data_IF_833200907717
#
_entry.id   IF_833200907717
#
_cell.length_a   1.000
_cell.length_b   1.000
_cell.length_c   1.000
_cell.angle_alpha   90.00
_cell.angle_beta   90.00
_cell.angle_gamma   90.00
#
_symmetry.space_group_name_H-M   'P 1'
#
loop_
_entity.id
_entity.type
_entity.pdbx_description
1 polymer ?
#
# COMPACT_ATOMS: atom_id res chain seq x y z
N UNK A 1 -16.32 57.14 25.53
CA UNK A 1 -16.62 55.90 26.19
C UNK A 1 -17.16 54.90 24.92
N UNK A 2 -18.46 55.44 24.51
CA UNK A 2 -19.45 54.70 23.76
C UNK A 2 -18.25 54.06 22.65
N UNK A 3 -16.95 54.47 22.03
CA UNK A 3 -16.19 53.79 20.91
C UNK A 3 -15.48 52.92 21.47
N UNK A 4 -14.66 53.08 22.76
CA UNK A 4 -13.96 52.60 23.13
C UNK A 4 -14.20 51.26 23.75
N UNK A 5 -15.90 51.42 24.36
CA UNK A 5 -16.62 50.25 24.07
C UNK A 5 -16.81 49.10 23.51
N UNK A 6 -17.19 50.15 22.16
CA UNK A 6 -17.11 49.36 20.71
C UNK A 6 -16.01 48.53 20.28
N UNK A 7 -14.90 49.55 20.65
CA UNK A 7 -13.38 48.89 20.04
C UNK A 7 -13.22 47.13 21.12
N UNK A 8 -13.31 46.96 22.38
CA UNK A 8 -13.32 46.45 23.62
C UNK A 8 -13.89 45.15 22.97
N UNK A 9 -15.58 45.28 22.92
CA UNK A 9 -16.62 44.02 22.69
C UNK A 9 -15.63 43.85 21.33
N UNK A 10 -15.39 44.03 20.51
CA UNK A 10 -15.10 43.63 18.79
C UNK A 10 -13.49 43.10 18.82
N UNK A 11 -12.73 43.33 19.92
CA UNK A 11 -11.48 43.05 20.31
C UNK A 11 -11.86 41.51 21.02
N UNK A 12 -12.91 41.36 21.75
CA UNK A 12 -13.08 40.51 22.64
C UNK A 12 -13.46 39.01 21.83
N UNK A 13 -14.37 39.53 20.89
CA UNK A 13 -15.14 38.58 19.63
C UNK A 13 -13.64 38.22 19.07
N UNK A 14 -13.15 39.06 18.55
CA UNK A 14 -11.68 38.70 17.57
C UNK A 14 -11.16 37.44 18.48
N UNK A 15 -10.79 37.94 19.60
CA UNK A 15 -9.77 36.79 20.72
C UNK A 15 -10.91 35.50 20.45
N UNK A 16 -11.60 36.02 21.14
CA UNK A 16 -12.55 34.26 21.18
C UNK A 16 -12.64 33.60 19.58
N UNK A 17 -12.89 34.33 18.75
CA UNK A 17 -12.54 33.64 16.84
C UNK A 17 -11.12 32.50 17.18
N UNK A 18 -10.22 33.43 17.46
CA UNK A 18 -8.93 32.95 17.56
C UNK A 18 -8.40 31.94 18.14
N UNK A 19 -9.07 31.73 19.56
CA UNK A 19 -8.80 31.15 20.52
C UNK A 19 -9.43 30.05 20.22
N UNK A 20 -11.10 29.77 19.22
CA UNK A 20 -11.48 28.67 18.81
C UNK A 20 -10.75 27.76 17.50
N UNK A 21 -10.84 29.14 16.52
CA UNK A 21 -9.84 28.29 15.82
C UNK A 21 -8.31 27.50 15.99
N UNK A 22 -7.71 27.90 16.99
CA UNK A 22 -6.19 27.31 17.03
C UNK A 22 -6.71 26.22 18.07
N UNK A 23 -8.27 26.35 18.99
CA UNK A 23 -8.49 24.85 19.35
C UNK A 23 -8.83 23.88 18.41
N UNK A 24 -9.56 23.90 17.44
CA UNK A 24 -9.59 23.66 16.41
C UNK A 24 -8.74 22.67 14.96
N UNK A 25 -7.82 23.63 15.08
CA UNK A 25 -6.44 22.88 14.31
C UNK A 25 -5.50 22.51 15.65
N UNK A 26 -5.53 22.40 16.30
CA UNK A 26 -5.07 21.68 17.28
C UNK A 26 -5.50 20.22 17.19
N UNK A 27 -7.13 20.24 16.96
CA UNK A 27 -7.85 19.06 17.21
C UNK A 27 -7.72 18.68 15.94
N UNK A 28 -7.46 18.97 15.14
CA UNK A 28 -7.40 18.74 13.01
C UNK A 28 -6.15 17.99 13.12
N UNK A 29 -4.95 18.62 13.62
CA UNK A 29 -3.44 18.27 13.58
C UNK A 29 -3.59 16.97 14.25
N UNK A 30 -4.90 16.77 15.34
CA UNK A 30 -4.25 15.73 16.36
C UNK A 30 -4.98 14.57 15.46
N UNK A 31 -6.12 14.80 14.89
CA UNK A 31 -7.16 13.79 14.31
C UNK A 31 -5.74 13.32 12.85
N UNK A 32 -5.83 14.24 12.05
CA UNK A 32 -4.55 13.98 10.80
C UNK A 32 -3.30 13.57 11.06
N UNK A 33 -2.62 13.48 12.37
CA UNK A 33 -1.99 12.37 12.83
C UNK A 33 -2.05 10.78 13.48
N UNK A 34 -3.14 10.89 14.09
CA UNK A 34 -3.94 9.54 14.28
C UNK A 34 -4.60 8.76 12.87
N UNK A 35 -4.64 9.11 11.68
CA UNK A 35 -4.72 9.10 10.56
C UNK A 35 -3.98 8.70 9.68
N UNK A 36 -2.69 9.37 9.83
CA UNK A 36 -1.49 8.80 9.43
C UNK A 36 -0.88 7.64 9.91
N UNK A 37 -1.16 7.77 11.30
CA UNK A 37 -0.45 6.55 11.87
C UNK A 37 -1.39 5.21 11.63
N UNK A 38 -2.11 5.49 11.82
CA UNK A 38 -3.07 4.06 11.46
C UNK A 38 -3.14 3.46 9.59
N UNK A 39 -3.08 4.65 8.80
CA UNK A 39 -2.10 4.38 7.42
C UNK A 39 -1.19 3.71 7.29
N UNK A 40 0.00 4.19 8.17
CA UNK A 40 1.24 3.84 7.84
C UNK A 40 1.22 2.23 8.73
N UNK A 41 0.74 1.78 10.00
CA UNK A 41 0.76 0.52 10.43
C UNK A 41 -0.10 -0.23 9.59
N UNK A 42 -0.91 0.23 8.83
CA UNK A 42 -1.72 -0.95 7.70
C UNK A 42 -0.99 -0.84 6.50
N UNK A 43 0.01 -0.27 6.29
CA UNK A 43 0.80 -0.50 4.83
C UNK A 43 2.28 -1.05 5.95
N UNK A 44 2.77 -1.38 6.48
CA UNK A 44 3.99 -1.94 7.35
C UNK A 44 3.39 -3.44 7.56
N UNK A 45 2.25 -3.53 7.74
CA UNK A 45 1.31 -4.71 8.23
C UNK A 45 0.72 -5.61 6.69
N UNK A 46 0.73 -5.01 5.82
CA UNK A 46 0.70 -5.37 4.12
C UNK A 46 2.06 -5.87 3.60
N UNK A 47 3.29 -4.63 3.71
CA UNK A 47 4.32 -5.27 3.61
C UNK A 47 5.16 -6.64 4.09
N UNK A 48 4.93 -7.07 5.61
CA UNK A 48 5.20 -8.20 6.17
C UNK A 48 4.76 -9.20 5.37
N UNK A 49 3.20 -8.88 5.76
CA UNK A 49 2.24 -10.41 4.83
C UNK A 49 2.63 -10.61 3.53
N UNK A 50 2.75 -9.44 2.92
CA UNK A 50 3.22 -9.72 1.74
C UNK A 50 4.29 -10.35 1.26
N UNK A 51 5.57 -10.02 2.37
CA UNK A 51 6.64 -10.69 2.01
C UNK A 51 6.58 -11.88 2.60
N UNK A 52 5.90 -12.59 3.47
CA UNK A 52 5.44 -13.79 3.87
C UNK A 52 4.67 -14.53 3.18
N UNK A 53 4.20 -14.04 2.35
CA UNK A 53 2.79 -14.79 1.31
C UNK A 53 4.34 -15.09 -0.11
N UNK A 54 5.46 -14.66 -0.34
CA UNK A 54 6.10 -14.71 -1.15
C UNK A 54 6.75 -15.82 -1.23
N UNK A 55 7.07 -16.39 -0.10
CA UNK A 55 8.04 -17.68 0.18
C UNK A 55 7.42 -18.67 -0.22
N UNK A 56 6.07 -19.53 0.31
CA UNK A 56 5.51 -20.10 0.02
C UNK A 56 4.70 -20.79 -1.08
N UNK A 57 4.27 -19.08 -1.94
CA UNK A 57 4.15 -19.30 -3.30
C UNK A 57 5.28 -19.70 -4.17
N UNK A 58 6.33 -19.64 -3.90
CA UNK A 58 7.39 -19.60 -4.62
C UNK A 58 8.00 -21.17 -4.92
N UNK A 59 7.52 -21.36 -3.32
CA UNK A 59 7.94 -23.27 -3.32
C UNK A 59 6.57 -24.07 -3.95
N UNK A 60 5.49 -23.57 -3.81
CA UNK A 60 4.23 -23.77 -4.71
C UNK A 60 4.92 -23.95 -6.18
N UNK A 61 4.89 -22.82 -6.98
CA UNK A 61 5.38 -22.66 -8.40
C UNK A 61 6.83 -23.42 -8.68
N UNK A 62 7.32 -23.51 -7.71
CA UNK A 62 9.15 -24.66 -8.14
C UNK A 62 8.63 -26.18 -7.91
N UNK A 63 7.98 -26.66 -6.87
CA UNK A 63 6.91 -27.47 -6.63
C UNK A 63 6.48 -28.12 -7.44
N UNK A 64 5.36 -27.64 -8.17
CA UNK A 64 4.32 -27.54 -9.66
C UNK A 64 5.68 -27.65 -10.84
N UNK A 65 6.42 -26.80 -10.93
CA UNK A 65 6.85 -27.12 -12.15
C UNK A 65 7.96 -28.50 -12.01
N UNK A 66 8.50 -28.50 -11.00
CA UNK A 66 9.38 -30.06 -10.74
C UNK A 66 8.51 -31.47 -10.77
N UNK A 67 7.03 -31.07 -10.31
CA UNK A 67 5.67 -32.47 -10.73
C UNK A 67 5.65 -32.57 -12.14
N UNK A 68 5.76 -31.36 -12.82
CA UNK A 68 5.43 -31.61 -14.43
C UNK A 68 6.37 -32.26 -15.53
N UNK A 69 7.52 -32.37 -14.73
CA UNK A 69 8.69 -32.61 -15.23
C UNK A 69 8.86 -34.08 -14.97
N UNK A 70 8.17 -34.82 -13.92
CA UNK A 70 7.99 -36.48 -13.52
C UNK A 70 6.82 -37.04 -14.42
N UNK A 71 6.43 -38.03 -14.36
CA UNK A 71 5.50 -39.18 -15.44
C UNK A 71 4.11 -38.80 -13.96
N UNK A 72 3.31 -38.38 -15.45
CA UNK A 72 1.93 -37.94 -14.22
C UNK A 72 0.84 -38.50 -15.42
N UNK A 73 -0.41 -39.02 -14.97
CA UNK A 73 -1.39 -39.29 -15.92
C UNK A 73 -2.23 -37.99 -16.20
N UNK A 74 -2.65 -38.04 -17.50
CA UNK A 74 -3.27 -36.55 -18.37
C UNK A 74 -4.45 -36.05 -17.27
N UNK A 75 -4.62 -36.51 -16.31
CA UNK A 75 -5.74 -35.62 -15.57
C UNK A 75 -4.31 -35.33 -14.44
N UNK A 76 -4.01 -35.94 -13.83
CA UNK A 76 -2.50 -35.07 -13.05
C UNK A 76 -2.22 -33.80 -13.56
N UNK A 77 -1.47 -34.43 -14.44
CA UNK A 77 -0.92 -32.87 -15.59
C UNK A 77 -1.81 -32.18 -15.37
N UNK A 78 -2.66 -31.74 -16.18
CA UNK A 78 -3.67 -30.68 -15.75
C UNK A 78 -4.25 -30.28 -14.61
N UNK A 79 -4.47 -30.86 -13.47
CA UNK A 79 -4.59 -30.59 -12.05
C UNK A 79 -3.14 -29.43 -11.58
N UNK A 80 -1.59 -29.83 -12.08
CA UNK A 80 -0.51 -29.24 -11.54
C UNK A 80 -0.41 -27.92 -12.33
N UNK A 81 -0.60 -28.38 -13.81
CA UNK A 81 -0.85 -26.81 -14.86
C UNK A 81 -1.75 -26.10 -14.03
N UNK A 82 -2.71 -26.61 -13.74
CA UNK A 82 -3.87 -25.56 -13.21
C UNK A 82 -3.52 -25.23 -11.66
N UNK A 83 -2.62 -25.65 -10.73
CA UNK A 83 -2.08 -25.34 -9.93
C UNK A 83 -0.95 -24.27 -10.14
N UNK A 84 0.24 -24.17 -11.02
CA UNK A 84 1.04 -23.56 -11.73
C UNK A 84 0.47 -22.56 -12.15
N UNK A 85 -0.90 -22.11 -12.81
CA UNK A 85 -1.10 -21.29 -13.37
C UNK A 85 -1.80 -20.21 -12.33
N UNK A 86 -2.61 -20.72 -11.25
CA UNK A 86 -2.94 -20.24 -10.29
C UNK A 86 -2.04 -19.29 -9.12
N UNK A 87 -0.92 -20.59 -9.22
CA UNK A 87 0.61 -20.13 -7.96
C UNK A 87 0.77 -18.84 -8.54
N UNK A 88 1.62 -18.65 -9.94
CA UNK A 88 1.70 -17.79 -10.63
C UNK A 88 1.03 -16.14 -10.85
N UNK A 89 -0.42 -16.80 -10.78
CA UNK A 89 -1.24 -15.39 -11.02
C UNK A 89 -1.32 -14.52 -9.49
N UNK A 90 -1.43 -15.92 -8.67
CA UNK A 90 -1.72 -15.04 -7.17
C UNK A 90 -0.48 -14.70 -6.56
N UNK A 91 0.93 -14.83 -7.22
CA UNK A 91 2.09 -14.39 -6.97
C UNK A 91 2.27 -13.12 -7.74
N UNK A 92 1.94 -13.04 -8.81
CA UNK A 92 1.53 -11.03 -9.64
C UNK A 92 0.34 -10.48 -8.53
N UNK A 93 -0.38 -11.26 -8.16
CA UNK A 93 -1.80 -10.43 -7.42
C UNK A 93 -0.65 -9.60 -5.86
N UNK A 94 -0.27 -10.42 -5.41
CA UNK A 94 0.16 -10.06 -4.22
C UNK A 94 1.39 -9.22 -4.33
N UNK A 95 2.27 -9.39 -5.81
CA UNK A 95 3.16 -7.74 -5.68
C UNK A 95 2.56 -6.80 -5.89
N UNK A 96 1.74 -6.87 -6.87
CA UNK A 96 0.62 -5.62 -7.08
C UNK A 96 -0.30 -4.89 -5.61
N UNK A 97 -0.08 -5.48 -4.91
CA UNK A 97 -0.97 -5.08 -3.34
C UNK A 97 0.48 -4.27 -2.73
N UNK A 98 1.56 -4.95 -3.19
CA UNK A 98 2.80 -4.23 -2.56
C UNK A 98 2.70 -2.55 -3.15
N UNK A 99 3.05 -2.84 -4.34
CA UNK A 99 3.49 -1.93 -5.27
C UNK A 99 2.47 -1.03 -5.24
N UNK A 100 1.11 -0.98 -4.81
CA UNK A 100 -0.21 0.31 -4.92
C UNK A 100 0.30 0.74 -3.36
N UNK A 101 0.42 -0.38 -2.12
CA UNK A 101 1.10 0.47 -0.66
C UNK A 101 1.61 1.15 -1.13
N UNK A 102 3.07 0.94 -1.64
CA UNK A 102 4.03 1.60 -1.97
C UNK A 102 4.00 2.97 -2.74
N UNK A 103 3.29 3.16 -3.86
CA UNK A 103 2.70 4.09 -4.38
C UNK A 103 1.87 4.97 -3.25
N UNK A 104 0.92 4.70 -2.76
CA UNK A 104 -0.45 5.33 -1.89
C UNK A 104 0.42 6.41 -0.51
N UNK A 105 1.77 5.26 -0.21
CA UNK A 105 2.76 6.37 0.42
C UNK A 105 3.91 6.68 0.26
N UNK A 106 3.85 7.39 -1.22
CA UNK A 106 4.83 7.56 -1.98
C UNK A 106 6.35 7.19 -1.81
N UNK A 107 6.50 6.23 -1.17
CA UNK A 107 7.92 4.98 -1.28
C UNK A 107 8.05 4.42 -2.73
N UNK A 108 7.14 4.48 -3.80
CA UNK A 108 7.84 3.85 -5.07
C UNK A 108 8.83 4.59 -5.39
N UNK A 109 9.75 3.90 -5.60
CA UNK A 109 11.07 4.48 -6.59
C UNK A 109 11.31 3.80 -7.82
N UNK A 110 11.49 4.90 -8.95
CA UNK A 110 11.80 4.43 -10.47
C UNK A 110 12.72 3.83 -10.50
N UNK A 111 12.94 2.31 -10.67
CA UNK A 111 14.71 2.30 -11.12
C UNK A 111 15.15 3.05 -12.68
N UNK A 112 15.90 3.52 -12.80
CA UNK A 112 16.58 4.33 -13.97
C UNK A 112 17.31 3.09 -14.56
N UNK A 113 17.37 2.12 -15.55
CA UNK A 113 18.27 0.96 -15.73
C UNK A 113 18.38 1.02 -17.45
N UNK A 114 19.37 1.10 -17.94
CA UNK A 114 19.47 0.66 -19.51
C UNK A 114 19.12 -1.36 -19.85
N UNK A 115 18.09 -1.21 -20.95
CA UNK A 115 17.34 -2.68 -20.77
C UNK A 115 17.53 -3.02 -22.29
N UNK A 116 17.50 -4.12 -22.40
CA UNK A 116 17.23 -4.73 -24.14
C UNK A 116 15.62 -4.75 -24.33
N UNK A 117 15.78 -3.43 -25.59
CA UNK A 117 13.89 -3.52 -25.50
C UNK A 117 13.54 -4.74 -26.17
N UNK A 118 14.28 -5.63 -26.99
CA UNK A 118 13.91 -6.98 -27.63
C UNK A 118 13.71 -7.92 -26.89
N UNK A 119 14.91 -7.60 -25.25
CA UNK A 119 14.15 -8.92 -24.12
C UNK A 119 13.13 -8.52 -23.80
N UNK A 120 12.28 -7.30 -23.64
CA UNK A 120 11.02 -7.17 -22.72
C UNK A 120 10.01 -7.82 -23.69
N UNK A 121 9.65 -7.86 -25.09
CA UNK A 121 8.43 -8.15 -25.67
C UNK A 121 8.51 -9.21 -26.40
N UNK A 122 9.83 -10.36 -25.98
CA UNK A 122 9.83 -11.96 -26.39
C UNK A 122 8.58 -12.77 -25.37
N UNK A 123 7.41 -13.24 -26.04
CA UNK A 123 6.76 -14.13 -25.43
C UNK A 123 7.45 -15.66 -25.10
#
# INVERSE_FOLDING_TARGET
VAVALSHAAILEESMRARDQLMEQNVALDLARREAEMAIRARNDFLAVMNHEMRTPMHAIVALSSLLLETELTPEQRLMVETILKSSNLLATLINDVLDLSRLEDGSLELEIATFNLHSVFRE
#
